data_IF_171170233487
#
_entry.id   IF_171170233487
#
_cell.length_a   1.000
_cell.length_b   1.000
_cell.length_c   1.000
_cell.angle_alpha   90.00
_cell.angle_beta   90.00
_cell.angle_gamma   90.00
#
_symmetry.space_group_name_H-M   'P 1'
#
loop_
_entity.id
_entity.type
_entity.pdbx_description
1 polymer ?
#
# COMPACT_ATOMS: atom_id res chain seq x y z
N UNK A 1 11.85 -3.56 36.72
CA UNK A 1 13.24 -3.77 35.87
C UNK A 1 13.26 -3.92 34.42
N UNK A 2 13.71 -2.77 33.52
CA UNK A 2 13.35 -2.70 32.54
C UNK A 2 13.86 -3.43 31.85
N UNK A 3 13.77 -4.70 31.07
CA UNK A 3 14.58 -5.11 30.20
C UNK A 3 15.14 -4.99 29.27
N UNK A 4 16.58 -4.61 29.13
CA UNK A 4 17.49 -4.05 27.76
C UNK A 4 17.92 -5.12 26.97
N UNK A 5 17.79 -4.79 25.80
CA UNK A 5 18.14 -5.17 24.51
C UNK A 5 19.17 -4.43 23.86
N UNK A 6 20.89 -4.78 23.47
CA UNK A 6 21.57 -3.91 23.36
C UNK A 6 22.03 -2.92 23.67
N UNK A 7 21.71 -2.62 24.67
CA UNK A 7 21.91 -1.36 25.71
C UNK A 7 20.73 -0.39 25.68
N UNK A 8 19.86 -0.73 25.06
CA UNK A 8 18.55 0.22 25.12
C UNK A 8 17.36 -0.61 25.64
N UNK A 9 16.27 0.42 26.34
CA UNK A 9 15.46 0.01 26.57
C UNK A 9 14.26 -0.85 26.04
N UNK A 10 13.82 -2.40 26.15
CA UNK A 10 12.80 -3.16 25.31
C UNK A 10 11.56 -1.69 24.68
N UNK A 11 10.89 -0.93 25.42
CA UNK A 11 10.20 -0.45 25.47
C UNK A 11 10.54 0.79 23.81
N UNK A 12 11.77 0.75 23.76
CA UNK A 12 12.31 1.96 22.84
C UNK A 12 12.08 0.98 21.95
N UNK A 13 12.68 -0.07 21.49
CA UNK A 13 12.83 -0.75 20.67
C UNK A 13 11.14 -1.36 19.64
N UNK A 14 9.99 -1.69 20.80
CA UNK A 14 8.86 -1.68 20.84
C UNK A 14 8.16 -0.76 19.82
N UNK A 15 8.40 0.48 20.40
CA UNK A 15 8.28 2.01 19.47
C UNK A 15 8.62 1.89 18.34
N UNK A 16 10.09 1.30 18.48
CA UNK A 16 10.74 1.65 17.02
C UNK A 16 9.89 0.64 16.00
N UNK A 17 9.45 -0.32 16.05
CA UNK A 17 9.10 -1.70 15.26
C UNK A 17 7.78 -0.62 14.60
N UNK A 18 6.88 -0.61 16.07
CA UNK A 18 5.63 -0.31 16.00
C UNK A 18 5.63 0.93 14.89
N UNK A 19 6.34 2.01 14.97
CA UNK A 19 6.58 3.12 14.35
C UNK A 19 6.57 2.57 12.54
N UNK A 20 7.91 1.76 12.53
CA UNK A 20 8.19 1.21 11.00
C UNK A 20 6.78 0.48 10.70
N UNK A 21 6.41 -0.39 11.41
CA UNK A 21 5.30 -1.34 10.99
C UNK A 21 3.61 -0.13 10.36
N UNK A 22 3.40 0.32 11.35
CA UNK A 22 2.32 1.66 11.00
C UNK A 22 2.41 2.24 10.00
N UNK A 23 3.60 3.30 9.38
CA UNK A 23 4.22 4.15 8.18
C UNK A 23 4.09 2.80 7.28
N UNK A 24 4.57 1.70 6.87
CA UNK A 24 4.31 0.60 6.05
C UNK A 24 3.39 0.57 5.76
N UNK A 25 2.49 -0.09 6.63
CA UNK A 25 1.19 -0.43 6.51
C UNK A 25 0.08 0.77 6.07
N UNK A 26 0.17 1.85 6.68
CA UNK A 26 -0.33 3.35 5.66
C UNK A 26 -0.13 3.46 4.31
N UNK A 27 1.01 3.22 4.26
CA UNK A 27 1.37 3.57 2.85
C UNK A 27 0.84 2.35 1.44
N UNK A 28 0.77 1.26 2.23
CA UNK A 28 0.64 0.15 1.40
C UNK A 28 -1.14 -0.10 1.54
N UNK A 29 -1.52 0.34 2.32
CA UNK A 29 -3.10 0.18 2.73
C UNK A 29 -3.27 1.27 1.85
N UNK A 30 -3.11 2.80 1.55
CA UNK A 30 -2.87 3.39 0.32
C UNK A 30 -2.89 3.61 -0.84
N UNK A 31 -1.77 2.60 -0.98
CA UNK A 31 -1.67 1.97 -2.12
C UNK A 31 -2.55 0.73 -3.05
N UNK A 32 -3.55 0.18 -1.89
CA UNK A 32 -4.01 -0.77 -2.20
C UNK A 32 -5.82 -0.33 -2.75
N UNK A 33 -5.85 1.12 -1.97
CA UNK A 33 -7.01 1.79 -2.63
C UNK A 33 -6.98 2.00 -4.55
N UNK A 34 -5.69 2.24 -4.75
CA UNK A 34 -5.63 2.72 -5.90
C UNK A 34 -5.49 1.38 -6.58
N UNK A 35 -4.59 0.33 -5.88
CA UNK A 35 -4.30 -1.01 -7.23
C UNK A 35 -5.82 -1.65 -7.01
N UNK A 36 -6.86 -1.75 -6.09
CA UNK A 36 -8.28 -2.51 -6.28
C UNK A 36 -8.96 -1.87 -7.22
N UNK A 37 -8.83 -0.97 -8.42
CA UNK A 37 -9.23 -0.44 -9.36
C UNK A 37 -8.93 -1.08 -10.24
N UNK A 38 -7.79 -1.22 -10.39
CA UNK A 38 -6.64 -1.41 -11.77
C UNK A 38 -7.20 -3.38 -11.91
N UNK A 39 -7.25 -4.10 -10.48
CA UNK A 39 -6.37 -5.29 -10.33
C UNK A 39 -7.88 -5.96 -10.30
N UNK A 40 -7.90 -7.36 -10.58
CA UNK A 40 -8.88 -8.54 -10.72
C UNK A 40 -10.19 -7.99 -10.63
N UNK A 41 -10.89 -7.08 -11.77
CA UNK A 41 -11.88 -6.59 -11.82
C UNK A 41 -13.17 -7.59 -12.36
N UNK A 42 -12.70 -8.63 -12.73
CA UNK A 42 -13.88 -10.04 -13.00
C UNK A 42 -13.03 -11.43 -11.94
N UNK A 43 -12.09 -11.23 -11.47
CA UNK A 43 -11.97 -12.42 -10.55
C UNK A 43 -12.86 -12.39 -9.52
N UNK A 44 -12.86 -13.57 -8.84
CA UNK A 44 -13.50 -14.62 -7.30
C UNK A 44 -12.70 -13.36 -6.11
N UNK A 45 -13.53 -13.16 -4.83
CA UNK A 45 -13.23 -12.47 -4.23
C UNK A 45 -11.95 -12.28 -3.11
N UNK A 46 -11.75 -13.72 -3.38
CA UNK A 46 -10.39 -14.27 -2.90
C UNK A 46 -9.34 -14.01 -3.52
N UNK A 47 -9.32 -14.01 -4.90
CA UNK A 47 -8.23 -13.58 -5.82
C UNK A 47 -8.12 -12.62 -5.99
N UNK A 48 -9.20 -11.31 -6.22
CA UNK A 48 -9.18 -10.50 -6.03
C UNK A 48 -8.44 -9.29 -5.08
N UNK A 49 -8.96 -10.07 -4.05
CA UNK A 49 -7.58 -9.58 -2.43
C UNK A 49 -6.61 -9.92 -2.04
N UNK A 50 -6.45 -11.09 -3.12
CA UNK A 50 -4.81 -11.36 -3.13
C UNK A 50 -4.33 -10.39 -4.29
N UNK A 51 -4.67 -10.22 -5.46
CA UNK A 51 -3.75 -9.56 -6.22
C UNK A 51 -3.99 -7.89 -6.19
N UNK A 52 -4.67 -7.55 -5.41
CA UNK A 52 -4.93 -6.08 -4.39
C UNK A 52 -3.36 -6.29 -3.46
N UNK A 53 -3.19 -6.71 -2.53
CA UNK A 53 -2.60 -7.44 -1.29
C UNK A 53 -0.77 -7.30 -1.74
N UNK A 54 -1.16 -7.88 -3.03
CA UNK A 54 -0.03 -8.38 -3.48
C UNK A 54 1.00 -7.31 -4.85
N UNK A 55 -0.03 -6.66 -5.24
CA UNK A 55 0.58 -5.36 -5.98
C UNK A 55 0.94 -4.18 -5.13
N UNK A 56 -0.24 -3.80 -3.92
CA UNK A 56 0.06 -2.95 -3.06
C UNK A 56 1.61 -3.08 -2.64
N UNK A 57 1.92 -4.25 -2.04
CA UNK A 57 3.20 -5.10 -1.39
C UNK A 57 4.23 -5.09 -2.21
N UNK A 58 4.10 -5.08 -3.83
CA UNK A 58 5.16 -5.04 -4.76
C UNK A 58 5.30 -3.50 -5.37
N UNK A 59 4.32 -2.71 -4.84
CA UNK A 59 4.46 -1.08 -5.54
C UNK A 59 5.11 -0.34 -4.22
N UNK A 60 4.99 -0.98 -2.73
CA UNK A 60 5.22 -0.03 -1.55
C UNK A 60 6.91 -1.33 -1.53
N UNK A 61 7.03 -2.37 -1.48
CA UNK A 61 8.21 -2.43 -1.15
C UNK A 61 9.53 -2.34 -2.48
N UNK A 62 8.73 -2.11 -3.33
CA UNK A 62 9.96 -1.31 -4.56
C UNK A 62 10.44 0.10 -4.31
N UNK A 63 8.59 0.99 -3.83
CA UNK A 63 9.05 2.55 -3.43
C UNK A 63 10.31 2.61 -2.49
N UNK A 64 10.14 1.31 -1.27
CA UNK A 64 11.05 1.91 -0.66
C UNK A 64 12.43 0.97 -0.68
N UNK A 65 12.65 0.16 -1.52
CA UNK A 65 14.10 -0.31 -1.81
C UNK A 65 14.89 0.75 -2.64
N UNK A 66 13.81 1.39 -3.56
CA UNK A 66 14.87 2.24 -5.00
C UNK A 66 14.62 3.44 -4.81
N UNK A 67 13.87 4.12 -3.79
CA UNK A 67 13.50 5.28 -3.14
C UNK A 67 14.45 5.81 -1.76
N UNK A 68 14.97 4.97 -1.13
CA UNK A 68 15.72 4.84 0.24
C UNK A 68 17.20 4.42 -0.13
N UNK A 69 17.96 5.60 0.41
CA UNK A 69 19.58 5.15 0.21
C UNK A 69 20.00 4.20 1.38
N UNK A 70 19.26 3.45 2.41
CA UNK A 70 19.59 2.60 3.61
C UNK A 70 20.06 1.27 3.24
N UNK A 71 21.30 0.78 4.12
CA UNK A 71 21.34 -0.47 4.26
C UNK A 71 20.21 -1.42 4.51
N UNK A 72 19.27 -0.87 5.57
CA UNK A 72 18.20 -1.62 5.75
C UNK A 72 16.92 -2.26 4.57
N UNK A 73 17.51 -1.72 3.04
CA UNK A 73 16.41 -1.73 2.74
C UNK A 73 16.01 -3.18 1.93
N UNK A 74 17.50 -4.18 2.04
CA UNK A 74 16.92 -5.98 2.13
C UNK A 74 15.98 -6.43 3.52
N UNK A 75 15.80 -5.35 4.38
CA UNK A 75 14.67 -5.96 5.45
C UNK A 75 13.08 -5.67 5.45
N UNK A 76 13.14 -4.60 4.36
CA UNK A 76 11.60 -3.55 3.97
C UNK A 76 10.43 -4.65 3.58
N UNK A 77 11.23 -5.90 2.33
CA UNK A 77 9.98 -6.52 2.17
C UNK A 77 9.97 -7.45 2.95
N UNK A 78 10.68 -7.94 4.44
CA UNK A 78 9.94 -8.75 5.41
C UNK A 78 9.02 -8.04 6.32
N UNK A 79 9.16 -6.37 6.37
CA UNK A 79 8.74 -5.42 7.36
C UNK A 79 7.14 -5.28 6.73
N UNK A 80 7.29 -5.49 5.47
CA UNK A 80 5.86 -4.64 4.37
C UNK A 80 5.16 -6.23 4.36
N UNK A 81 5.48 -7.36 4.85
CA UNK A 81 4.58 -8.78 5.11
C UNK A 81 3.24 -8.15 6.03
N UNK A 82 3.89 -8.24 7.16
CA UNK A 82 1.96 -8.02 8.18
C UNK A 82 1.31 -7.18 7.47
N UNK A 83 1.99 -5.72 7.17
CA UNK A 83 1.13 -4.94 5.97
C UNK A 83 -0.10 -5.34 5.23
N UNK A 84 0.90 -6.28 4.19
CA UNK A 84 0.60 -7.18 3.39
C UNK A 84 -0.80 -8.01 3.86
N UNK A 85 -0.88 -8.50 4.72
CA UNK A 85 -1.63 -9.54 5.25
C UNK A 85 -3.00 -9.00 5.61
N UNK A 86 -2.93 -7.55 6.49
CA UNK A 86 -3.75 -6.58 6.73
C UNK A 86 -4.54 -6.22 5.68
N UNK A 87 -4.11 -5.57 4.57
CA UNK A 87 -4.84 -5.40 3.49
C UNK A 87 -5.53 -6.39 2.93
N UNK A 88 -4.87 -7.84 2.61
CA UNK A 88 -5.48 -9.10 2.13
C UNK A 88 -7.19 -8.80 2.76
N UNK A 89 -6.89 -9.35 3.93
CA UNK A 89 -7.89 -9.58 4.98
C UNK A 89 -9.38 -8.29 5.08
N UNK A 90 -8.65 -7.11 4.88
CA UNK A 90 -9.71 -5.46 4.64
C UNK A 90 -10.12 -6.07 3.49
N UNK A 91 -10.07 -5.98 2.34
CA UNK A 91 -10.55 -6.30 1.02
C UNK A 91 -10.94 -7.69 0.67
N UNK A 92 -10.85 -8.90 1.22
CA UNK A 92 -11.33 -9.95 1.33
C UNK A 92 -12.81 -9.81 2.07
N UNK A 93 -12.89 -9.22 3.16
CA UNK A 93 -14.22 -9.14 3.97
C UNK A 93 -15.21 -8.01 3.26
N UNK A 94 -14.21 -7.39 2.17
CA UNK A 94 -15.41 -5.89 1.57
C UNK A 94 -15.89 -6.76 0.41
N UNK A 95 -14.85 -7.28 -0.22
CA UNK A 95 -15.47 -8.21 -1.48
C UNK A 95 -16.34 -8.99 -1.40
N UNK A 96 -16.29 -9.88 -0.17
CA UNK A 96 -17.07 -10.97 0.54
C UNK A 96 -18.14 -10.51 0.29
N UNK A 97 -18.44 -9.70 1.65
CA UNK A 97 -19.79 -8.78 1.45
C UNK A 97 -20.43 -8.21 0.60
N UNK A 98 -19.14 -7.48 -0.99
CA UNK A 98 -20.36 -7.36 -1.98
C UNK A 98 -20.67 -8.67 -2.86
N UNK A 99 -20.24 -9.56 -2.41
CA UNK A 99 -20.10 -10.97 -3.57
C UNK A 99 -21.34 -11.53 -3.34
N UNK A 100 -22.01 -11.19 -1.60
CA UNK A 100 -23.14 -12.19 -1.12
C UNK A 100 -24.58 -11.87 -0.77
N UNK A 101 -24.36 -10.58 -2.04
CA UNK A 101 -25.90 -10.26 -2.70
C UNK A 101 -26.72 -10.59 -3.63
N UNK A 102 -26.23 -12.25 -4.15
CA UNK A 102 -26.80 -13.06 -4.71
C UNK A 102 -26.07 -13.43 -6.34
N UNK A 103 -25.73 -14.09 -6.23
CA UNK A 103 -25.05 -15.12 -7.65
C UNK A 103 -25.95 -16.10 -8.19
N UNK A 104 -26.87 -15.88 -7.91
CA UNK A 104 -28.03 -16.02 -8.86
C UNK A 104 -28.90 -15.72 -9.50
N UNK A 105 -28.44 -14.01 -9.54
CA UNK A 105 -28.99 -12.93 -10.39
C UNK A 105 -28.27 -12.19 -11.11
N UNK A 106 -27.04 -13.43 -11.63
CA UNK A 106 -25.99 -12.54 -12.04
C UNK A 106 -26.45 -13.04 -14.02
N UNK A 107 -26.98 -12.44 -14.62
CA UNK A 107 -27.15 -12.99 -15.75
C UNK A 107 -26.47 -13.46 -16.57
N UNK A 108 -26.59 -14.88 -17.40
CA UNK A 108 -25.17 -15.57 -18.18
C UNK A 108 -24.80 -14.42 -19.18
N UNK A 109 -23.55 -14.08 -19.01
CA UNK A 109 -22.83 -13.36 -19.96
C UNK A 109 -22.73 -12.32 -19.67
N UNK A 110 -23.55 -11.92 -18.47
CA UNK A 110 -22.88 -10.34 -17.71
C UNK A 110 -21.62 -10.58 -17.10
N UNK A 111 -20.73 -9.85 -18.07
CA UNK A 111 -19.28 -9.65 -16.92
C UNK A 111 -19.76 -8.37 -15.68
N UNK A 112 -19.39 -9.00 -14.41
CA UNK A 112 -18.92 -8.63 -13.28
C UNK A 112 -17.87 -7.55 -12.91
N UNK A 113 -18.47 -6.31 -14.29
CA UNK A 113 -17.48 -5.16 -14.49
C UNK A 113 -17.74 -4.13 -14.09
N UNK A 114 -16.82 -3.58 -12.93
CA UNK A 114 -16.65 -2.26 -12.55
C UNK A 114 -15.74 -1.42 -13.70
N UNK A 115 -16.07 -1.15 -14.66
CA UNK A 115 -15.18 -0.55 -15.78
C UNK A 115 -14.89 0.38 -15.82
N UNK A 116 -15.07 1.11 -14.64
CA UNK A 116 -14.62 2.29 -14.41
C UNK A 116 -13.09 2.41 -13.42
N UNK A 117 -12.20 2.07 -14.66
CA UNK A 117 -10.62 2.00 -14.47
C UNK A 117 -10.62 3.40 -14.36
N UNK A 118 -10.61 4.41 -14.99
CA UNK A 118 -10.48 5.68 -15.14
C UNK A 118 -10.54 6.36 -13.66
N UNK A 119 -11.96 5.87 -12.85
CA UNK A 119 -11.89 6.51 -11.26
C UNK A 119 -10.35 5.73 -10.58
N UNK A 120 -9.56 5.28 -10.80
CA UNK A 120 -8.26 4.58 -10.28
C UNK A 120 -7.75 5.07 -11.22
N UNK A 121 -7.47 5.50 -12.16
CA UNK A 121 -6.69 6.62 -12.85
C UNK A 121 -6.57 8.48 -12.26
N UNK A 122 -7.84 8.71 -11.91
CA UNK A 122 -7.34 10.06 -11.19
C UNK A 122 -7.65 9.59 -10.00
N UNK A 123 -7.55 8.83 -9.03
CA UNK A 123 -6.86 8.64 -7.35
C UNK A 123 -5.09 8.20 -7.69
N UNK A 124 -4.51 7.87 -8.37
CA UNK A 124 -3.51 7.96 -9.00
C UNK A 124 -3.09 9.34 -9.12
N UNK A 125 -3.38 10.02 -10.16
CA UNK A 125 -3.13 11.25 -10.62
C UNK A 125 -3.38 12.37 -9.62
N UNK A 126 -4.12 12.17 -8.70
CA UNK A 126 -4.59 13.14 -7.65
C UNK A 126 -3.37 12.79 -6.70
N UNK A 127 -3.25 11.58 -6.13
CA UNK A 127 -2.22 11.12 -5.20
C UNK A 127 -0.96 11.87 -5.45
N UNK A 128 -0.52 11.70 -6.62
CA UNK A 128 0.88 11.93 -7.57
C UNK A 128 1.25 13.31 -7.59
N UNK A 129 -0.15 14.16 -7.77
CA UNK A 129 -0.34 16.01 -7.54
C UNK A 129 0.31 16.04 -6.17
N UNK A 130 -0.34 15.52 -5.05
CA UNK A 130 -0.45 15.70 -3.71
C UNK A 130 1.26 15.65 -3.28
N UNK A 131 1.53 14.93 -4.42
CA UNK A 131 3.15 13.95 -3.30
C UNK A 131 4.18 14.97 -4.28
N UNK A 132 4.19 15.21 -5.55
CA UNK A 132 4.83 16.46 -6.30
C UNK A 132 5.28 18.22 -5.29
N UNK A 133 3.27 18.56 -5.22
CA UNK A 133 3.41 19.67 -4.67
C UNK A 133 4.26 19.76 -3.34
N UNK A 134 3.96 18.71 -2.35
CA UNK A 134 4.94 18.32 -1.46
C UNK A 134 6.68 18.58 -1.33
N UNK A 135 6.84 17.65 -2.60
CA UNK A 135 8.41 17.83 -2.55
C UNK A 135 8.77 18.88 -3.67
N UNK A 136 8.20 20.65 -4.09
CA UNK A 136 8.47 21.09 -4.92
C UNK A 136 9.22 21.79 -3.99
N UNK A 137 8.81 22.17 -2.56
CA UNK A 137 9.47 23.18 -1.83
C UNK A 137 11.14 22.57 -1.74
N UNK A 138 11.22 21.41 -1.67
CA UNK A 138 12.45 20.90 -1.54
C UNK A 138 13.31 20.47 -2.68
N UNK A 139 12.88 20.52 -3.97
CA UNK A 139 13.52 20.55 -5.05
C UNK A 139 13.58 22.02 -5.33
N UNK A 140 13.20 23.32 -5.17
CA UNK A 140 13.37 24.49 -5.44
C UNK A 140 14.38 25.05 -4.36
N UNK A 141 14.54 24.53 -2.99
CA UNK A 141 15.21 24.55 -2.06
C UNK A 141 16.82 24.27 -2.69
N UNK A 142 16.74 22.78 -2.97
CA UNK A 142 18.02 22.04 -3.80
C UNK A 142 18.71 23.13 -4.48
N UNK A 143 17.56 23.65 -5.30
CA UNK A 143 17.97 24.26 -6.98
C UNK A 143 18.74 25.60 -6.56
N UNK A 144 18.03 26.05 -5.47
CA UNK A 144 18.49 27.56 -4.90
C UNK A 144 20.21 27.40 -4.33
N UNK A 145 19.97 26.56 -3.74
CA UNK A 145 21.82 26.22 -3.03
C UNK A 145 22.98 25.48 -3.91
N UNK A 146 22.32 25.30 -4.85
CA UNK A 146 23.36 24.54 -5.82
C UNK A 146 24.02 25.95 -7.51
N UNK A 147 22.99 27.20 -7.34
CA UNK A 147 23.32 27.68 -8.09
C UNK A 147 24.53 28.93 -7.04
N UNK A 148 25.66 29.31 -8.18
CA UNK A 148 27.01 29.86 -7.17
C UNK A 148 26.81 31.09 -7.20
#
# INVERSE_FOLDING_TARGET
MDTLIFGQPLSDWLLGIGFVLAITGAIQFMASFVVVKFVGLQSPPIRRAVLTAASAYALCSGFLIFGGASEYAIWVPLVSIPAAIGVYHYWKAGFLRAWYDDPSQIPEGVGIANQDWRVGLYAVAGAAIILMVKKAPLIFAVQNSTSP
#
